data_IF_861662352497
#
_entry.id   IF_861662352497
#
_cell.length_a   1.000
_cell.length_b   1.000
_cell.length_c   1.000
_cell.angle_alpha   90.00
_cell.angle_beta   90.00
_cell.angle_gamma   90.00
#
_symmetry.space_group_name_H-M   'P 1'
#
loop_
_entity.id
_entity.type
_entity.pdbx_description
1 polymer ?
#
# COMPACT_ATOMS: atom_id res chain seq x y z
N UNK A 1 -10.67 -20.67 -4.25
CA UNK A 1 -9.99 -21.34 -3.31
C UNK A 1 -9.53 -22.76 -3.40
N UNK A 2 -8.38 -23.34 -3.19
CA UNK A 2 -8.29 -25.19 -3.62
C UNK A 2 -8.47 -25.71 -2.51
N UNK A 3 -8.25 -26.62 -1.52
CA UNK A 3 -7.91 -27.20 -0.23
C UNK A 3 -7.56 -28.77 -0.96
N UNK A 4 -6.49 -28.74 -0.52
CA UNK A 4 -5.63 -30.60 -0.92
C UNK A 4 -5.94 -31.32 0.16
N UNK A 5 -6.86 -32.42 0.58
CA UNK A 5 -6.88 -33.56 1.70
C UNK A 5 -5.72 -33.84 1.64
N UNK A 6 -5.55 -34.66 2.99
CA UNK A 6 -4.64 -35.81 3.40
C UNK A 6 -5.51 -36.91 2.53
N UNK A 7 -4.62 -37.63 2.67
CA UNK A 7 -4.68 -39.45 1.97
C UNK A 7 -5.95 -40.20 3.28
N UNK A 8 -7.04 -40.53 2.63
CA UNK A 8 -7.90 -41.40 3.82
C UNK A 8 -8.67 -40.42 4.92
N UNK A 9 -9.29 -39.28 4.69
CA UNK A 9 -10.26 -38.71 5.28
C UNK A 9 -10.95 -39.26 5.29
N UNK A 10 -11.47 -39.50 6.55
CA UNK A 10 -13.25 -40.16 6.84
C UNK A 10 -14.45 -38.97 6.35
N UNK A 11 -14.97 -39.84 5.70
CA UNK A 11 -16.86 -38.93 4.81
C UNK A 11 -16.76 -38.09 6.31
N UNK A 12 -17.23 -38.32 6.74
CA UNK A 12 -17.89 -37.43 8.37
C UNK A 12 -16.74 -36.11 8.56
N UNK A 13 -15.72 -36.23 8.77
CA UNK A 13 -14.77 -35.45 8.75
C UNK A 13 -14.73 -34.20 7.00
N UNK A 14 -14.72 -34.54 6.34
CA UNK A 14 -15.31 -34.28 4.90
C UNK A 14 -16.71 -33.40 5.17
N UNK A 15 -17.12 -34.02 5.08
CA UNK A 15 -18.75 -33.50 5.11
C UNK A 15 -18.94 -32.06 5.60
N UNK A 16 -18.46 -32.64 7.38
CA UNK A 16 -18.26 -31.04 8.23
C UNK A 16 -17.67 -30.12 7.64
N UNK A 17 -16.47 -30.57 6.80
CA UNK A 17 -15.22 -29.44 5.93
C UNK A 17 -16.20 -28.69 5.30
N UNK A 18 -17.17 -29.27 4.37
CA UNK A 18 -17.93 -29.14 3.14
C UNK A 18 -19.47 -28.04 3.79
N UNK A 19 -20.01 -28.55 4.88
CA UNK A 19 -20.91 -28.12 5.33
C UNK A 19 -19.98 -26.35 6.00
N UNK A 20 -19.53 -26.14 6.76
CA UNK A 20 -18.02 -25.06 6.95
C UNK A 20 -18.31 -24.53 6.13
N UNK A 21 -17.15 -24.43 4.87
CA UNK A 21 -17.38 -23.73 3.73
C UNK A 21 -19.01 -23.42 2.97
N UNK A 22 -19.92 -23.97 2.86
CA UNK A 22 -21.43 -23.78 2.37
C UNK A 22 -22.26 -22.79 2.99
N UNK A 23 -21.91 -22.85 4.64
CA UNK A 23 -22.24 -21.63 5.88
C UNK A 23 -21.77 -20.17 5.49
N UNK A 24 -20.48 -20.28 4.82
CA UNK A 24 -19.88 -19.17 4.15
C UNK A 24 -20.54 -18.45 3.20
N UNK A 25 -21.56 -19.37 2.59
CA UNK A 25 -22.02 -19.01 1.16
C UNK A 25 -21.17 -19.03 -0.13
N UNK A 26 -20.58 -20.18 0.06
CA UNK A 26 -19.47 -20.56 -0.88
C UNK A 26 -19.91 -22.01 -1.84
N UNK A 27 -19.77 -22.14 -2.83
CA UNK A 27 -19.85 -23.38 -3.85
C UNK A 27 -19.02 -24.04 -3.17
N UNK A 28 -19.22 -25.48 -3.08
CA UNK A 28 -17.90 -26.74 -3.30
C UNK A 28 -17.89 -27.68 -4.16
N UNK A 29 -16.89 -28.00 -4.90
CA UNK A 29 -16.60 -28.71 -5.83
C UNK A 29 -15.32 -29.89 -5.56
N UNK A 30 -15.98 -31.25 -4.99
CA UNK A 30 -14.94 -32.27 -4.66
C UNK A 30 -14.59 -32.66 -5.31
N UNK A 31 -13.47 -33.32 -6.42
CA UNK A 31 -12.19 -34.09 -6.91
C UNK A 31 -11.78 -34.91 -6.17
N UNK A 32 -11.93 -36.53 -6.03
CA UNK A 32 -12.05 -37.51 -5.16
C UNK A 32 -10.84 -38.31 -6.90
N UNK A 33 -9.02 -37.99 -6.09
CA UNK A 33 -8.34 -38.66 -7.31
C UNK A 33 -8.14 -39.98 -6.14
N UNK A 34 -7.38 -40.75 -6.98
CA UNK A 34 -6.54 -41.86 -6.38
C UNK A 34 -5.62 -41.89 -5.28
N UNK A 35 -5.01 -40.72 -5.02
CA UNK A 35 -4.12 -40.80 -3.69
C UNK A 35 -4.67 -39.45 -2.91
N UNK A 36 -5.18 -38.30 -3.87
CA UNK A 36 -5.73 -37.21 -2.76
C UNK A 36 -7.00 -36.66 -3.53
N UNK A 37 -7.55 -35.88 -2.00
CA UNK A 37 -8.89 -35.15 -2.36
C UNK A 37 -9.19 -33.80 -2.32
N UNK A 38 -9.52 -33.05 -3.72
CA UNK A 38 -9.28 -31.49 -4.03
C UNK A 38 -11.17 -31.28 -3.28
N UNK A 39 -10.76 -30.23 -3.00
CA UNK A 39 -12.27 -29.36 -2.68
C UNK A 39 -11.95 -27.97 -3.09
N UNK A 40 -12.47 -27.59 -3.96
CA UNK A 40 -12.50 -27.00 -4.83
C UNK A 40 -13.67 -25.65 -3.97
N UNK A 41 -13.03 -24.79 -3.84
CA UNK A 41 -14.03 -23.52 -3.23
C UNK A 41 -14.26 -22.46 -4.60
N UNK A 42 -15.80 -22.38 -5.16
CA UNK A 42 -16.31 -21.30 -6.11
C UNK A 42 -16.78 -20.31 -4.95
N UNK A 43 -17.22 -19.18 -5.82
CA UNK A 43 -17.28 -17.43 -4.87
C UNK A 43 -16.45 -16.31 -4.51
N UNK A 44 -16.89 -15.52 -4.10
CA UNK A 44 -15.90 -14.49 -3.05
C UNK A 44 -15.29 -15.32 -2.08
N UNK A 45 -13.63 -15.62 -2.30
CA UNK A 45 -13.05 -16.14 -1.58
C UNK A 45 -11.64 -14.96 -0.79
N UNK A 46 -11.89 -14.00 -0.91
CA UNK A 46 -10.94 -12.62 -1.36
C UNK A 46 -11.05 -12.42 0.25
N UNK A 47 -11.69 -12.68 1.11
CA UNK A 47 -12.48 -12.51 2.79
C UNK A 47 -12.39 -13.18 3.45
N UNK A 48 -11.88 -14.91 2.78
CA UNK A 48 -11.36 -16.11 3.48
C UNK A 48 -10.11 -16.27 3.87
N UNK A 49 -9.78 -16.23 4.87
CA UNK A 49 -8.33 -16.76 5.89
C UNK A 49 -7.93 -17.95 5.34
N UNK A 50 -6.74 -18.31 4.64
CA UNK A 50 -6.41 -19.49 4.30
C UNK A 50 -5.81 -20.58 5.56
N UNK A 51 -5.88 -19.61 6.95
CA UNK A 51 -5.45 -20.51 7.66
C UNK A 51 -6.47 -21.25 8.56
N UNK A 52 -7.89 -20.64 8.03
CA UNK A 52 -9.13 -21.26 8.49
C UNK A 52 -9.25 -22.92 8.28
N UNK A 53 -8.83 -22.67 7.07
CA UNK A 53 -8.78 -24.12 6.28
C UNK A 53 -7.44 -25.05 6.63
N UNK A 54 -6.18 -24.73 7.11
CA UNK A 54 -4.94 -24.89 6.83
C UNK A 54 -4.86 -25.60 8.53
N UNK A 55 -5.91 -25.43 9.34
CA UNK A 55 -5.65 -25.51 10.97
C UNK A 55 -6.27 -27.14 11.14
N UNK A 56 -6.84 -27.71 10.19
CA UNK A 56 -7.49 -28.73 10.23
C UNK A 56 -6.44 -30.11 9.92
N UNK A 57 -6.91 -30.99 10.75
CA UNK A 57 -5.19 -32.15 10.71
C UNK A 57 -5.24 -32.80 9.68
N UNK A 58 -6.95 -32.87 8.93
CA UNK A 58 -6.88 -33.90 7.28
C UNK A 58 -6.04 -32.58 6.13
N UNK A 59 -6.38 -31.23 6.73
CA UNK A 59 -5.88 -31.11 5.33
C UNK A 59 -4.25 -30.22 4.94
N UNK A 60 -3.93 -30.92 3.71
CA UNK A 60 -2.74 -30.83 3.52
C UNK A 60 -2.16 -29.23 2.86
N UNK A 61 -2.98 -28.64 1.98
CA UNK A 61 -2.57 -27.66 1.63
C UNK A 61 -3.57 -27.07 1.19
N UNK A 62 -3.56 -25.34 1.41
CA UNK A 62 -4.30 -24.74 0.91
C UNK A 62 -4.27 -23.46 -0.28
N UNK A 63 -4.50 -23.65 -1.18
CA UNK A 63 -4.38 -22.97 -2.44
C UNK A 63 -5.11 -21.72 -2.50
N UNK A 64 -4.60 -20.36 -3.04
CA UNK A 64 -5.64 -19.49 -3.38
C UNK A 64 -5.93 -19.34 -4.89
N UNK A 65 -6.48 -19.37 -5.56
CA UNK A 65 -6.62 -19.35 -7.22
C UNK A 65 -6.96 -17.87 -7.21
N UNK A 66 -7.27 -17.13 -6.71
CA UNK A 66 -7.59 -15.35 -6.83
C UNK A 66 -6.86 -14.73 -6.15
N UNK A 67 -5.97 -13.51 -6.67
CA UNK A 67 -5.05 -13.13 -5.21
C UNK A 67 -6.09 -12.14 -4.08
N UNK A 68 -5.46 -11.99 -3.26
CA UNK A 68 -6.41 -11.31 -2.03
C UNK A 68 -6.71 -9.76 -2.30
N UNK A 69 -6.18 -9.03 -3.04
CA UNK A 69 -6.53 -7.52 -3.76
C UNK A 69 -6.99 -7.39 -4.58
N UNK A 70 -8.69 -7.02 -4.24
CA UNK A 70 -9.72 -6.68 -5.27
C UNK A 70 -9.35 -5.38 -6.26
N UNK A 71 -9.51 -4.52 -5.34
CA UNK A 71 -9.16 -2.83 -5.78
C UNK A 71 -7.96 -2.55 -6.63
N UNK A 72 -7.11 -2.86 -6.13
CA UNK A 72 -5.45 -2.97 -6.90
C UNK A 72 -5.27 -3.56 -7.65
N UNK A 73 -6.28 -4.56 -8.29
CA UNK A 73 -6.21 -5.89 -9.28
C UNK A 73 -7.04 -5.01 -10.65
N UNK A 74 -5.77 -5.58 -11.65
CA UNK A 74 -6.28 -5.31 -12.99
C UNK A 74 -7.21 -6.15 -13.71
N UNK A 75 -7.53 -6.95 -12.77
CA UNK A 75 -8.78 -8.14 -13.30
C UNK A 75 -10.09 -8.05 -12.87
N UNK A 76 -10.00 -6.71 -11.49
CA UNK A 76 -11.19 -5.90 -11.28
C UNK A 76 -11.56 -4.79 -11.64
N UNK A 77 -10.15 -3.90 -11.87
CA UNK A 77 -9.75 -2.76 -12.35
C UNK A 77 -9.26 -2.64 -13.67
N UNK A 78 -9.48 -3.06 -14.94
CA UNK A 78 -8.64 -2.90 -15.76
C UNK A 78 -7.97 -1.65 -16.59
N UNK A 79 -8.95 -0.77 -16.00
CA UNK A 79 -8.40 0.67 -16.70
C UNK A 79 -7.12 1.54 -16.19
N UNK A 80 -6.11 1.92 -16.68
CA UNK A 80 -4.92 2.69 -16.18
C UNK A 80 -5.90 3.89 -15.14
N UNK A 81 -5.26 3.97 -13.62
CA UNK A 81 -5.41 4.74 -12.66
C UNK A 81 -4.80 6.00 -13.06
N UNK A 82 -4.97 7.45 -13.20
CA UNK A 82 -4.55 8.69 -13.67
C UNK A 82 -4.60 9.55 -12.75
N UNK A 83 -3.48 9.96 -11.82
CA UNK A 83 -4.22 10.78 -10.72
C UNK A 83 -3.60 11.88 -10.79
N UNK A 84 -4.63 13.50 -11.09
CA UNK A 84 -3.93 14.65 -11.58
C UNK A 84 -3.94 15.26 -9.93
N UNK A 85 -2.94 15.93 -9.92
CA UNK A 85 -2.32 16.84 -9.05
C UNK A 85 -1.70 18.07 -9.06
N UNK A 86 -2.78 18.82 -9.41
CA UNK A 86 -2.19 20.88 -9.52
C UNK A 86 -1.89 20.62 -10.76
N UNK A 87 -3.09 19.86 -12.06
CA UNK A 87 -2.66 19.50 -13.18
C UNK A 87 -1.42 19.03 -13.62
N UNK A 88 -0.91 18.40 -13.08
CA UNK A 88 0.30 17.51 -13.24
C UNK A 88 0.00 15.73 -13.33
N UNK A 89 -0.43 14.94 -13.96
CA UNK A 89 -0.59 13.14 -14.25
C UNK A 89 0.34 12.64 -14.14
N UNK A 90 -0.24 11.65 -13.09
CA UNK A 90 0.59 10.61 -12.70
C UNK A 90 -0.11 9.35 -13.38
N UNK A 91 0.42 8.48 -13.75
CA UNK A 91 -0.12 7.03 -14.82
C UNK A 91 0.54 7.12 -15.99
N UNK A 92 -0.21 5.98 -16.64
CA UNK A 92 -0.13 5.90 -18.21
C UNK A 92 -0.17 7.15 -18.85
N UNK A 93 0.91 6.77 -19.90
CA UNK A 93 1.49 8.35 -20.83
C UNK A 93 2.33 9.25 -20.17
N UNK A 94 2.39 9.31 -18.53
CA UNK A 94 3.28 10.62 -18.38
C UNK A 94 4.44 9.70 -17.16
N UNK A 95 5.53 10.70 -17.33
CA UNK A 95 6.19 10.41 -16.80
C UNK A 95 6.90 11.70 -15.54
N UNK A 96 6.62 11.55 -14.57
CA UNK A 96 7.14 12.69 -13.41
C UNK A 96 8.25 13.00 -12.46
N UNK A 97 8.67 13.64 -12.57
CA UNK A 97 9.97 14.00 -11.45
C UNK A 97 9.37 14.74 -10.28
N UNK A 98 9.85 13.89 -9.28
CA UNK A 98 9.67 14.04 -7.12
C UNK A 98 10.86 14.02 -6.96
N UNK A 99 11.48 15.59 -6.91
CA UNK A 99 12.62 16.28 -6.96
C UNK A 99 12.65 16.56 -5.43
N UNK A 100 13.77 17.01 -4.64
CA UNK A 100 14.08 17.83 -3.44
C UNK A 100 14.74 17.04 -2.37
N UNK A 101 14.93 17.49 -1.31
CA UNK A 101 16.37 17.56 -0.64
C UNK A 101 15.37 15.95 0.64
N UNK A 102 16.44 15.09 1.50
CA UNK A 102 16.06 14.32 2.13
C UNK A 102 15.23 14.76 3.36
N UNK A 103 15.76 15.95 4.12
CA UNK A 103 15.01 16.19 4.95
C UNK A 103 14.93 18.32 4.65
N UNK A 104 13.71 18.76 5.15
CA UNK A 104 13.65 20.38 4.84
C UNK A 104 14.80 20.64 6.22
N UNK A 105 15.68 21.62 5.72
CA UNK A 105 17.08 22.10 7.15
C UNK A 105 16.52 23.75 7.29
N UNK A 106 16.19 24.35 6.75
CA UNK A 106 15.67 25.86 6.79
C UNK A 106 15.11 26.42 5.27
N UNK A 107 14.13 27.41 5.77
CA UNK A 107 13.46 28.02 4.79
C UNK A 107 14.32 28.52 3.52
N UNK A 108 15.92 29.06 3.74
CA UNK A 108 16.52 29.58 2.53
C UNK A 108 17.23 27.90 1.19
N UNK A 109 17.40 27.45 2.41
CA UNK A 109 17.40 25.53 1.50
C UNK A 109 16.57 25.12 0.58
N UNK A 110 15.60 24.99 1.11
CA UNK A 110 14.09 24.34 0.84
C UNK A 110 13.70 25.37 -0.65
N UNK A 111 13.64 26.86 -0.36
CA UNK A 111 12.58 27.66 -1.42
C UNK A 111 14.20 27.62 -2.50
N UNK A 112 15.25 27.85 -2.18
CA UNK A 112 16.57 27.84 -3.13
C UNK A 112 16.48 26.65 -4.00
N UNK A 113 16.42 25.34 -3.35
CA UNK A 113 16.29 24.07 -4.41
C UNK A 113 15.00 23.77 -4.55
N UNK A 114 13.98 24.47 -4.68
CA UNK A 114 12.82 24.61 -5.41
C UNK A 114 12.91 25.30 -6.46
N UNK A 115 13.37 26.50 -6.21
CA UNK A 115 13.42 27.32 -7.63
C UNK A 115 14.40 26.74 -9.23
N UNK A 116 15.50 25.61 -8.35
CA UNK A 116 16.48 25.33 -9.39
C UNK A 116 15.53 24.02 -9.58
N UNK A 117 14.94 23.31 -9.13
CA UNK A 117 13.88 22.10 -9.27
C UNK A 117 12.96 22.87 -10.44
N UNK A 118 12.19 23.52 -10.33
CA UNK A 118 11.25 24.84 -11.11
C UNK A 118 11.77 24.33 -12.44
N UNK A 119 13.24 25.51 -12.53
CA UNK A 119 13.96 25.70 -14.00
C UNK A 119 14.25 24.22 -14.27
N UNK A 120 14.84 23.16 -13.78
CA UNK A 120 15.33 22.14 -14.59
C UNK A 120 13.90 21.45 -14.55
N UNK A 121 12.65 21.83 -14.90
CA UNK A 121 11.39 21.20 -15.06
C UNK A 121 11.07 19.83 -14.03
N UNK A 122 11.58 19.91 -13.39
CA UNK A 122 10.35 18.78 -11.65
C UNK A 122 9.28 19.04 -11.68
N UNK A 123 8.38 17.75 -11.52
CA UNK A 123 7.34 18.21 -11.55
C UNK A 123 6.40 18.31 -9.59
N UNK A 124 7.35 18.07 -9.21
CA UNK A 124 6.64 18.15 -7.71
C UNK A 124 8.03 18.52 -7.03
N UNK A 125 7.94 19.06 -5.63
CA UNK A 125 8.78 19.61 -4.85
C UNK A 125 8.69 18.36 -3.71
N UNK A 126 9.89 17.25 -3.21
CA UNK A 126 9.70 16.66 -2.27
C UNK A 126 10.83 16.98 -0.94
N UNK A 127 10.28 16.82 0.23
CA UNK A 127 11.01 17.52 1.58
C UNK A 127 10.60 16.71 2.71
N UNK A 128 11.59 15.98 3.68
CA UNK A 128 10.87 15.02 5.16
C UNK A 128 11.32 16.07 5.91
N UNK A 129 9.38 16.49 5.95
CA UNK A 129 9.79 17.74 7.52
C UNK A 129 9.78 16.74 8.98
N UNK A 130 9.51 15.26 8.70
CA UNK A 130 9.79 14.27 10.04
C UNK A 130 10.74 13.43 9.02
N UNK A 131 11.34 12.69 9.79
CA UNK A 131 12.48 11.62 9.46
C UNK A 131 12.14 10.52 10.59
N UNK A 132 12.16 9.32 10.23
CA UNK A 132 12.01 7.84 10.94
C UNK A 132 13.57 7.73 11.08
N UNK A 133 14.01 8.08 11.93
CA UNK A 133 15.73 7.32 12.37
C UNK A 133 16.00 6.29 13.36
N UNK A 134 16.76 5.74 12.75
CA UNK A 134 16.83 4.61 13.92
C UNK A 134 17.96 5.19 15.17
N UNK A 135 18.51 5.79 15.52
CA UNK A 135 19.03 6.74 16.62
C UNK A 135 17.94 8.08 16.97
N UNK A 136 17.79 8.11 18.02
CA UNK A 136 17.01 9.23 18.79
C UNK A 136 17.55 10.01 18.80
N UNK A 137 18.90 10.06 18.67
CA UNK A 137 19.77 11.60 18.41
C UNK A 137 20.84 12.06 17.28
N UNK A 138 19.43 11.34 16.11
CA UNK A 138 19.72 12.08 15.18
C UNK A 138 18.85 13.09 14.84
N UNK A 139 19.14 13.83 13.42
CA UNK A 139 18.02 15.10 13.28
C UNK A 139 16.89 14.24 13.41
N UNK A 140 15.89 14.99 13.36
CA UNK A 140 14.40 14.03 13.54
C UNK A 140 13.51 14.89 12.67
N UNK A 141 14.53 16.20 12.18
CA UNK A 141 13.30 16.77 10.67
C UNK A 141 12.87 17.83 11.85
N UNK A 142 12.31 19.56 11.39
CA UNK A 142 11.50 20.40 12.09
C UNK A 142 10.41 20.03 12.76
N UNK A 143 9.57 19.12 11.72
CA UNK A 143 8.31 18.50 11.75
C UNK A 143 7.18 20.07 11.24
N UNK A 144 6.62 20.61 11.85
CA UNK A 144 5.07 20.96 11.92
C UNK A 144 5.89 22.80 10.67
N UNK A 145 7.15 23.01 11.56
CA UNK A 145 8.44 24.14 10.96
C UNK A 145 8.90 23.46 9.93
N UNK A 146 9.10 22.59 9.83
CA UNK A 146 9.49 22.44 8.23
C UNK A 146 8.47 22.21 6.99
N UNK A 147 7.18 22.39 7.71
CA UNK A 147 5.93 22.18 6.57
C UNK A 147 5.82 22.86 6.21
N UNK A 148 5.33 24.47 7.05
CA UNK A 148 5.83 25.57 6.82
C UNK A 148 6.79 26.07 5.61
N UNK A 149 8.05 25.76 5.84
CA UNK A 149 9.20 26.22 5.24
C UNK A 149 8.84 25.62 3.50
N UNK A 150 8.14 24.39 3.60
CA UNK A 150 7.69 23.73 2.39
C UNK A 150 6.35 24.40 1.54
N UNK A 151 5.20 24.74 2.42
CA UNK A 151 4.15 25.51 2.23
C UNK A 151 4.65 27.18 0.83
N UNK A 152 5.98 27.35 2.00
CA UNK A 152 6.52 29.10 1.57
C UNK A 152 7.41 28.31 -0.16
N UNK A 153 8.10 27.54 -0.30
CA UNK A 153 8.96 27.17 -1.12
C UNK A 153 7.90 26.77 -2.80
N UNK A 154 6.47 26.48 -2.33
CA UNK A 154 5.66 25.91 -2.85
C UNK A 154 4.69 27.27 -3.51
N UNK A 155 4.73 27.83 -2.81
CA UNK A 155 4.22 29.59 -2.87
C UNK A 155 5.22 30.26 -4.02
N UNK A 156 6.44 30.39 -3.64
CA UNK A 156 7.09 30.83 -4.60
C UNK A 156 7.38 30.48 -6.14
N UNK A 157 7.68 29.27 -6.15
CA UNK A 157 7.61 28.23 -7.29
C UNK A 157 6.89 27.50 -7.83
N UNK A 158 5.40 27.53 -7.15
CA UNK A 158 4.04 26.56 -7.91
C UNK A 158 4.36 25.30 -7.99
N UNK A 159 5.25 24.45 -7.13
CA UNK A 159 5.42 23.26 -7.33
C UNK A 159 4.92 22.63 -6.47
N UNK A 160 4.24 21.72 -6.40
CA UNK A 160 3.48 20.78 -5.13
C UNK A 160 3.98 20.43 -4.43
N UNK A 161 4.17 20.05 -3.12
CA UNK A 161 4.69 19.17 -2.54
C UNK A 161 4.57 17.73 -2.08
N UNK A 162 5.35 16.68 -1.80
CA UNK A 162 5.24 15.85 -1.52
C UNK A 162 5.86 15.64 -0.14
N UNK A 163 5.33 15.18 0.91
CA UNK A 163 6.07 14.72 2.16
C UNK A 163 5.65 13.52 2.98
N UNK A 164 6.52 13.04 3.78
CA UNK A 164 6.45 11.64 4.68
C UNK A 164 5.28 12.03 5.62
N UNK A 165 4.77 11.43 5.87
CA UNK A 165 3.32 11.52 7.09
C UNK A 165 4.13 10.23 8.34
N UNK A 166 4.76 10.30 9.75
CA UNK A 166 4.93 9.06 10.20
C UNK A 166 3.36 8.67 11.29
N UNK A 167 2.52 9.78 11.59
CA UNK A 167 1.65 9.30 12.36
C UNK A 167 0.29 10.31 12.33
N UNK A 168 -1.02 9.92 12.78
CA UNK A 168 -1.77 10.51 12.27
C UNK A 168 -2.15 11.61 12.93
N UNK A 169 -1.93 11.97 14.09
CA UNK A 169 -1.72 13.26 15.01
C UNK A 169 -1.33 14.37 14.05
N UNK A 170 -0.98 13.85 13.35
CA UNK A 170 -0.71 15.20 12.17
C UNK A 170 -1.23 15.53 10.99
N UNK A 171 -2.11 14.48 10.44
CA UNK A 171 -2.96 14.35 9.63
C UNK A 171 -3.68 15.61 8.93
N UNK A 172 -4.46 16.27 9.83
CA UNK A 172 -5.16 16.93 9.26
C UNK A 172 -3.99 18.58 9.02
N UNK A 173 -2.96 18.51 9.54
CA UNK A 173 -2.13 19.35 8.30
C UNK A 173 -1.45 18.65 7.03
N UNK A 174 -1.35 18.03 7.23
CA UNK A 174 -0.87 17.35 5.69
C UNK A 174 -1.71 17.17 4.88
N UNK A 175 -3.40 17.12 5.23
CA UNK A 175 -4.61 17.29 4.58
C UNK A 175 -4.59 18.83 3.72
N UNK A 176 -4.11 19.98 4.95
CA UNK A 176 -4.52 20.99 4.22
C UNK A 176 -3.13 21.61 3.36
N UNK A 177 -1.69 21.21 3.73
CA UNK A 177 -0.46 21.76 3.04
C UNK A 177 -0.07 20.80 2.09
N UNK A 178 -0.21 19.49 2.39
CA UNK A 178 1.11 18.25 1.19
C UNK A 178 -0.53 18.53 0.37
N UNK A 179 0.50 18.31 -0.86
CA UNK A 179 -0.42 17.73 -2.26
C UNK A 179 -0.75 16.40 -2.36
N UNK A 180 0.65 15.47 -2.41
CA UNK A 180 1.19 13.80 -1.98
C UNK A 180 1.40 13.64 -0.68
N UNK A 181 0.59 12.93 0.17
CA UNK A 181 0.72 12.40 1.39
C UNK A 181 2.12 10.74 0.93
N UNK A 182 3.37 10.66 1.73
CA UNK A 182 3.66 10.24 1.15
C UNK A 182 4.02 8.69 2.65
N UNK A 183 3.83 7.60 2.61
CA UNK A 183 4.18 6.89 3.45
C UNK A 183 5.42 6.25 3.38
N UNK A 184 6.34 5.97 3.72
CA UNK A 184 7.49 5.39 4.03
C UNK A 184 7.20 4.16 3.87
N UNK A 185 8.83 3.18 3.84
CA UNK A 185 8.69 2.04 3.47
C UNK A 185 8.40 1.31 4.96
N UNK A 186 8.92 2.00 6.44
CA UNK A 186 8.47 1.42 7.52
C UNK A 186 7.37 1.63 7.98
N UNK A 187 6.63 2.49 7.52
CA UNK A 187 5.34 2.89 7.57
C UNK A 187 4.23 2.02 6.70
N UNK A 188 4.78 1.26 5.84
CA UNK A 188 4.15 0.26 4.77
C UNK A 188 2.87 -0.67 5.46
N UNK A 189 3.12 -1.02 6.13
CA UNK A 189 2.46 -2.14 7.16
C UNK A 189 1.95 -1.57 8.29
N UNK A 190 1.84 0.05 8.78
CA UNK A 190 1.14 0.91 9.21
C UNK A 190 -0.31 0.75 9.50
N UNK A 191 -1.31 -0.35 9.62
CA UNK A 191 -2.89 -0.73 9.26
C UNK A 191 -3.31 0.52 9.53
N UNK A 192 -3.85 1.23 10.65
CA UNK A 192 -3.90 2.28 11.52
C UNK A 192 -3.85 3.49 10.70
N UNK A 193 -2.58 4.37 10.24
CA UNK A 193 -1.92 4.98 9.14
C UNK A 193 -2.99 4.69 7.66
N UNK A 194 -2.46 3.68 7.50
CA UNK A 194 -3.30 3.25 5.79
C UNK A 194 -5.05 3.61 5.79
N UNK A 195 -5.71 3.23 6.91
CA UNK A 195 -6.93 3.37 6.65
C UNK A 195 -7.49 4.73 6.88
N UNK A 196 -6.67 5.55 7.93
CA UNK A 196 -7.22 6.88 8.19
C UNK A 196 -6.56 7.73 7.16
N UNK A 197 -5.67 7.26 6.31
CA UNK A 197 -5.14 7.88 4.90
C UNK A 197 -6.17 7.34 3.76
N UNK A 198 -6.39 6.68 4.11
CA UNK A 198 -7.84 5.92 3.21
C UNK A 198 -9.26 6.52 2.94
N UNK A 199 -9.18 7.05 4.35
CA UNK A 199 -10.63 7.83 4.34
C UNK A 199 -10.40 9.13 4.03
N UNK A 200 -9.31 9.82 3.49
CA UNK A 200 -8.84 11.08 2.96
C UNK A 200 -9.31 11.29 1.40
N UNK A 201 -9.30 12.49 0.92
CA UNK A 201 -9.23 12.50 -0.41
C UNK A 201 -8.03 13.04 -1.16
N UNK A 202 -6.58 12.80 -0.39
CA UNK A 202 -4.99 12.73 -0.83
C UNK A 202 -4.87 11.92 -1.62
N UNK A 203 -4.12 12.10 -2.76
CA UNK A 203 -2.92 11.19 -3.33
C UNK A 203 -2.18 10.46 -2.20
N UNK A 204 -1.86 9.51 -2.25
CA UNK A 204 -1.23 8.48 -1.34
C UNK A 204 0.14 7.87 -1.90
N UNK A 205 1.17 8.61 -1.59
CA UNK A 205 2.42 7.69 -2.80
C UNK A 205 3.15 6.56 -1.68
N UNK A 206 2.58 5.37 -1.84
CA UNK A 206 2.88 4.32 -0.73
C UNK A 206 4.52 3.74 -1.45
N UNK A 207 5.29 3.69 -0.63
CA UNK A 207 6.62 3.02 -0.57
C UNK A 207 6.17 1.59 -0.59
N UNK A 208 6.80 0.42 -0.99
CA UNK A 208 7.08 -0.83 -0.74
C UNK A 208 8.07 -0.68 0.45
N UNK A 209 7.62 -1.72 1.64
CA UNK A 209 8.09 -2.14 2.83
C UNK A 209 9.42 -2.61 2.28
N UNK A 210 10.79 -2.57 3.31
CA UNK A 210 12.12 -3.24 3.00
C UNK A 210 11.99 -4.52 2.63
N UNK A 211 11.51 -5.20 3.53
CA UNK A 211 11.09 -6.74 2.86
C UNK A 211 9.75 -7.57 2.55
N UNK A 212 8.96 -6.42 2.23
CA UNK A 212 7.80 -6.85 1.49
C UNK A 212 7.68 -7.53 0.01
N UNK A 213 7.14 -8.51 0.31
CA UNK A 213 6.59 -9.00 -1.36
C UNK A 213 5.73 -8.52 -1.85
N UNK A 214 5.51 -8.13 -3.39
CA UNK A 214 4.43 -7.99 -3.72
C UNK A 214 3.27 -7.65 -3.91
N UNK A 215 2.92 -8.93 -3.13
CA UNK A 215 1.32 -8.97 -2.57
C UNK A 215 1.43 -8.65 -1.63
N UNK A 216 2.03 -8.72 -0.58
CA UNK A 216 1.72 -7.76 0.81
C UNK A 216 2.18 -6.34 0.25
N UNK A 217 2.48 -5.51 -0.32
CA UNK A 217 2.26 -4.62 -0.73
C UNK A 217 1.42 -3.98 -1.27
N UNK A 218 0.91 -4.73 -2.58
CA UNK A 218 -0.31 -5.22 -3.22
C UNK A 218 -1.86 -4.75 -2.11
N UNK A 219 -1.68 -5.58 -0.93
CA UNK A 219 -2.65 -5.17 0.04
C UNK A 219 -2.48 -4.59 1.01
N UNK A 220 -1.48 -3.12 1.37
CA UNK A 220 -1.62 -2.42 2.08
C UNK A 220 -2.03 -1.22 1.29
N UNK A 221 -1.56 -1.50 -0.29
CA UNK A 221 -2.55 -0.16 -1.17
C UNK A 221 -3.89 -0.82 -0.75
N UNK A 222 -4.27 -2.05 -0.67
CA UNK A 222 -6.08 -2.35 -0.64
C UNK A 222 -6.75 -1.66 0.58
N UNK A 223 -5.71 -2.08 1.61
CA UNK A 223 -6.36 -0.86 2.63
C UNK A 223 -6.79 0.42 2.89
N UNK A 224 -5.73 1.09 1.73
CA UNK A 224 -5.81 2.22 1.66
C UNK A 224 -7.17 2.50 0.78
N UNK A 225 -7.46 1.73 -0.79
CA UNK A 225 -8.38 1.55 -1.48
C UNK A 225 -9.57 1.56 -0.68
N UNK A 226 -9.84 0.13 -0.03
CA UNK A 226 -10.98 0.07 1.05
C UNK A 226 -11.25 1.19 1.68
N UNK A 227 -11.13 1.80 2.15
CA UNK A 227 -11.69 3.08 3.07
C UNK A 227 -12.16 4.21 2.09
N UNK A 228 -12.16 3.82 0.88
CA UNK A 228 -12.59 4.82 -0.28
C UNK A 228 -11.60 5.86 -0.88
N UNK A 229 -10.51 5.53 -0.86
CA UNK A 229 -9.46 6.68 -1.49
C UNK A 229 -8.89 5.75 -2.33
N UNK A 230 -8.98 6.03 -3.80
CA UNK A 230 -8.70 5.70 -5.19
C UNK A 230 -7.23 6.24 -5.96
N UNK A 231 -7.12 6.85 -4.53
CA UNK A 231 -5.61 7.69 -5.77
C UNK A 231 -4.28 7.59 -4.75
N UNK A 232 -4.24 6.13 -5.00
CA UNK A 232 -2.81 5.13 -4.91
C UNK A 232 -1.65 5.28 -5.44
N UNK A 233 -0.73 5.77 -5.67
CA UNK A 233 0.76 5.76 -6.00
C UNK A 233 1.32 4.87 -5.71
N UNK A 234 2.26 3.81 -6.00
CA UNK A 234 3.42 2.73 -5.57
C UNK A 234 4.54 3.49 -6.24
N UNK A 235 5.52 3.23 -5.16
CA UNK A 235 6.63 3.74 -4.99
C UNK A 235 7.22 2.60 -4.93
N UNK A 236 8.18 2.06 -5.65
CA UNK A 236 9.35 0.79 -5.71
C UNK A 236 10.24 1.47 -5.13
N UNK A 237 11.43 0.28 -3.97
CA UNK A 237 12.68 1.67 -3.30
C UNK A 237 13.71 0.06 -3.05
N UNK A 238 13.72 -0.65 -3.28
CA UNK A 238 14.64 -1.91 -3.10
C UNK A 238 14.25 -2.27 -2.36
N UNK A 239 14.53 -3.59 -1.90
CA UNK A 239 14.22 -4.86 -0.99
C UNK A 239 16.00 -4.99 -0.35
N UNK A 240 15.55 -5.65 1.13
CA UNK A 240 16.51 -6.49 1.65
C UNK A 240 17.23 -7.40 1.33
N UNK A 241 18.48 -7.48 0.80
CA UNK A 241 18.83 -8.90 0.15
C UNK A 241 20.08 -9.31 1.01
N UNK A 242 20.77 -10.17 0.59
CA UNK A 242 22.23 -9.99 1.38
C UNK A 242 23.33 -9.83 1.17
N UNK A 243 22.95 -8.59 0.06
CA UNK A 243 24.19 -7.61 -0.58
C UNK A 243 24.34 -6.60 0.71
N UNK A 244 25.76 -6.06 0.77
CA UNK A 244 26.04 -5.08 1.30
C UNK A 244 26.56 -3.60 0.71
#
# INVERSE_FOLDING_TARGET
MILVLKPGVAPEQKNELIRHIESMGLQVHVSVGEETTIVGLVGDTTKINSYTFSSYDFVSNVLRVTEPFKQANRMFKPEDTVIDVCGRKIGHGYFIIIAGPCSVESEEQIVGIARELKKAGASFLRGGAYKPRTSPYSFQGLGLEGLDFLTIARQETGLPIVSEIMSTDVLDRFIEDVDIIQVGARNMQNFVLLKELGRTKKPILLKRGISATLEEWLMSAEYILSEGNENVILCERGIRTFET
#
